data_IF_465967914752
#
_entry.id   IF_465967914752
#
_cell.length_a   1.000
_cell.length_b   1.000
_cell.length_c   1.000
_cell.angle_alpha   90.00
_cell.angle_beta   90.00
_cell.angle_gamma   90.00
#
_symmetry.space_group_name_H-M   'P 1'
#
loop_
_entity.id
_entity.type
_entity.pdbx_description
1 polymer ?
#
# COMPACT_ATOMS: atom_id res chain seq x y z
N UNK A 1 -34.90 6.16 -11.79
CA UNK A 1 -34.56 7.21 -10.68
C UNK A 1 -33.09 6.55 -9.75
N UNK A 2 -32.61 7.81 -9.86
CA UNK A 2 -31.09 7.85 -9.37
C UNK A 2 -30.80 8.93 -8.25
N UNK A 3 -30.33 8.15 -7.27
CA UNK A 3 -30.26 9.31 -5.73
C UNK A 3 -29.43 10.55 -6.25
N UNK A 4 -29.89 11.52 -5.48
CA UNK A 4 -28.99 12.66 -5.67
C UNK A 4 -28.51 12.44 -4.47
N UNK A 5 -26.88 12.78 -4.65
CA UNK A 5 -25.80 12.65 -3.08
C UNK A 5 -25.98 14.68 -3.08
N UNK A 6 -26.63 14.86 -2.09
CA UNK A 6 -26.24 15.80 -1.66
C UNK A 6 -24.59 16.05 -0.90
N UNK A 7 -23.71 16.62 -1.58
CA UNK A 7 -22.30 17.04 -1.17
C UNK A 7 -21.96 18.15 -0.53
N UNK A 8 -22.54 18.25 0.72
CA UNK A 8 -21.69 19.57 1.40
C UNK A 8 -21.32 18.96 2.98
N UNK A 9 -20.36 18.66 3.10
CA UNK A 9 -19.22 18.51 4.17
C UNK A 9 -18.41 19.07 3.72
N UNK A 10 -18.06 20.33 4.12
CA UNK A 10 -17.21 20.90 4.49
C UNK A 10 -15.84 20.24 5.46
N UNK A 11 -14.87 19.57 4.94
CA UNK A 11 -13.69 19.13 5.44
C UNK A 11 -13.00 20.42 5.93
N UNK A 12 -12.79 20.32 7.80
CA UNK A 12 -11.64 21.09 8.35
C UNK A 12 -10.57 20.77 7.79
N UNK A 13 -9.23 21.58 7.11
CA UNK A 13 -8.29 21.51 7.05
C UNK A 13 -7.31 21.79 8.15
N UNK A 14 -6.40 20.92 8.24
CA UNK A 14 -5.02 21.24 9.08
C UNK A 14 -4.68 22.48 9.88
N UNK A 15 -4.44 22.37 11.48
CA UNK A 15 -3.47 23.06 11.87
C UNK A 15 -2.67 22.39 12.41
N UNK A 16 -1.79 21.35 12.44
CA UNK A 16 -0.35 20.90 12.80
C UNK A 16 0.37 20.01 12.48
N UNK A 17 1.11 21.36 12.24
CA UNK A 17 2.88 21.21 12.02
C UNK A 17 3.43 22.24 12.93
N UNK A 18 4.43 21.98 13.84
CA UNK A 18 5.77 22.34 14.27
C UNK A 18 5.56 21.33 15.91
N UNK A 19 6.94 21.08 15.79
CA UNK A 19 7.32 20.08 16.71
C UNK A 19 8.24 19.25 16.54
N UNK A 20 9.10 18.96 15.37
CA UNK A 20 10.63 18.58 15.30
C UNK A 20 11.63 18.78 16.56
N UNK A 21 11.53 17.88 17.56
CA UNK A 21 11.96 17.81 19.22
C UNK A 21 13.48 16.81 18.59
N UNK A 22 14.58 18.04 18.84
CA UNK A 22 15.98 17.67 19.43
C UNK A 22 15.99 16.31 19.61
N UNK A 23 17.66 15.83 18.93
CA UNK A 23 18.22 14.78 18.65
C UNK A 23 18.63 14.09 20.30
N UNK A 24 17.98 13.01 20.28
CA UNK A 24 18.33 12.05 21.63
C UNK A 24 19.01 11.11 21.42
N UNK A 25 20.53 11.57 21.68
CA UNK A 25 21.68 10.76 21.49
C UNK A 25 21.47 9.57 22.42
N UNK A 26 21.17 8.70 21.99
CA UNK A 26 20.74 7.65 22.84
C UNK A 26 22.40 6.44 22.88
N UNK A 27 22.99 6.99 24.15
CA UNK A 27 24.50 6.22 24.53
C UNK A 27 24.20 4.84 24.99
N UNK A 28 24.17 4.22 24.13
CA UNK A 28 24.04 2.63 24.45
C UNK A 28 25.36 2.23 25.67
N UNK A 29 24.68 1.67 26.88
CA UNK A 29 25.91 1.28 27.19
C UNK A 29 26.49 -0.65 26.95
N UNK A 30 27.75 -0.03 26.84
CA UNK A 30 28.48 -1.40 26.36
C UNK A 30 28.84 -2.39 27.46
N UNK A 31 27.65 -3.25 27.72
CA UNK A 31 27.77 -4.75 28.32
C UNK A 31 28.91 -5.55 27.66
N UNK A 32 29.60 -5.99 28.86
CA UNK A 32 30.77 -7.12 28.60
C UNK A 32 30.02 -8.23 28.32
N UNK A 33 30.24 -9.15 27.20
CA UNK A 33 29.58 -10.27 26.93
C UNK A 33 29.96 -11.31 27.82
N UNK A 34 29.04 -11.82 29.17
CA UNK A 34 29.33 -12.61 29.84
C UNK A 34 29.31 -14.03 28.80
N UNK A 35 30.13 -14.89 29.22
CA UNK A 35 30.37 -15.86 29.10
C UNK A 35 29.22 -17.37 28.80
N UNK A 36 28.82 -17.42 28.29
CA UNK A 36 27.86 -18.19 28.56
C UNK A 36 27.93 -19.67 28.36
N UNK A 37 27.84 -20.50 29.15
CA UNK A 37 28.16 -21.84 29.17
C UNK A 37 27.05 -22.39 28.23
N UNK A 38 28.20 -23.52 27.62
CA UNK A 38 26.95 -24.13 26.46
C UNK A 38 25.90 -24.98 27.21
N UNK A 39 25.06 -24.89 27.76
CA UNK A 39 23.82 -25.65 27.80
C UNK A 39 23.59 -26.93 26.45
N UNK A 40 23.72 -28.26 26.21
CA UNK A 40 23.08 -28.55 25.48
C UNK A 40 21.73 -28.56 25.00
N UNK A 41 20.94 -28.03 24.26
CA UNK A 41 19.56 -27.86 23.83
C UNK A 41 19.21 -29.05 23.53
N UNK A 42 18.09 -30.17 24.25
CA UNK A 42 17.71 -31.58 23.54
C UNK A 42 16.55 -30.83 22.53
N UNK A 43 16.56 -31.36 21.59
CA UNK A 43 15.61 -30.95 20.53
C UNK A 43 14.04 -31.42 20.72
N UNK A 44 13.55 -30.18 20.73
CA UNK A 44 11.83 -30.44 20.89
C UNK A 44 11.24 -31.17 19.78
N UNK A 45 10.46 -32.09 19.39
CA UNK A 45 9.44 -31.87 18.57
C UNK A 45 9.00 -31.10 17.60
N UNK A 46 9.18 -30.73 16.49
CA UNK A 46 8.83 -29.54 15.49
C UNK A 46 7.14 -29.50 16.43
N UNK A 47 6.62 -27.93 16.61
CA UNK A 47 5.42 -27.42 16.86
C UNK A 47 4.70 -27.33 15.60
N UNK A 48 3.45 -28.34 15.16
CA UNK A 48 2.66 -28.16 14.15
C UNK A 48 1.47 -27.08 14.52
N UNK A 49 1.60 -26.23 13.40
CA UNK A 49 0.40 -25.27 13.52
C UNK A 49 -0.65 -25.23 12.30
N UNK A 50 -2.20 -25.60 12.52
CA UNK A 50 -3.11 -25.15 11.72
C UNK A 50 -3.59 -23.99 11.06
N UNK A 51 -3.53 -23.13 10.14
CA UNK A 51 -3.85 -21.90 10.08
C UNK A 51 -5.06 -21.67 9.90
N UNK A 52 -5.99 -20.82 10.41
CA UNK A 52 -7.42 -20.28 10.12
C UNK A 52 -7.92 -20.50 8.83
N UNK A 53 -8.76 -20.21 8.34
CA UNK A 53 -9.53 -19.86 6.90
C UNK A 53 -10.39 -18.74 7.05
N UNK A 54 -10.14 -18.49 5.97
CA UNK A 54 -10.99 -16.60 5.75
C UNK A 54 -12.43 -17.00 5.77
N UNK A 55 -13.46 -16.33 5.91
CA UNK A 55 -14.43 -16.80 6.14
C UNK A 55 -15.32 -17.09 4.70
N UNK A 56 -14.91 -16.43 3.99
CA UNK A 56 -15.74 -16.20 2.48
C UNK A 56 -14.68 -17.30 1.10
N UNK A 57 -13.86 -17.03 1.33
CA UNK A 57 -13.03 -17.47 0.37
C UNK A 57 -12.55 -18.90 0.26
N UNK A 58 -12.68 -18.97 2.04
CA UNK A 58 -11.82 -20.61 2.42
C UNK A 58 -10.40 -20.87 2.65
N UNK A 59 -9.72 -20.13 2.10
CA UNK A 59 -7.80 -20.07 1.71
C UNK A 59 -7.98 -20.24 3.08
N UNK A 60 -6.36 -20.57 3.70
CA UNK A 60 -5.77 -20.99 4.89
C UNK A 60 -4.85 -19.32 4.94
N UNK A 61 -5.02 -18.56 6.27
CA UNK A 61 -4.47 -17.64 6.67
C UNK A 61 -3.03 -17.54 7.11
N UNK A 62 -1.99 -16.36 6.86
CA UNK A 62 -0.67 -16.68 7.30
C UNK A 62 -1.02 -16.56 8.86
N UNK A 63 -0.86 -17.25 9.98
CA UNK A 63 -0.70 -16.72 11.49
C UNK A 63 -0.54 -15.72 12.01
N UNK A 64 0.33 -14.85 11.33
CA UNK A 64 0.37 -13.62 11.47
C UNK A 64 -0.31 -12.57 10.54
N UNK A 65 -0.79 -13.25 9.95
CA UNK A 65 -2.20 -12.18 9.67
C UNK A 65 -3.58 -12.11 10.70
N UNK A 66 -4.34 -11.09 10.78
CA UNK A 66 -5.54 -10.68 11.33
C UNK A 66 -6.62 -12.06 11.07
N UNK A 67 -7.04 -12.88 11.71
CA UNK A 67 -7.66 -14.20 11.46
C UNK A 67 -9.20 -13.87 11.51
N UNK A 68 -9.73 -12.69 12.14
CA UNK A 68 -10.98 -12.05 10.84
C UNK A 68 -11.70 -11.27 10.24
N UNK A 69 -11.03 -11.60 9.29
CA UNK A 69 -11.06 -11.22 8.00
C UNK A 69 -11.71 -12.01 6.81
N UNK A 70 -13.28 -11.49 6.29
CA UNK A 70 -14.26 -12.43 5.56
C UNK A 70 -13.53 -12.48 4.17
N UNK A 71 -12.54 -11.70 3.95
CA UNK A 71 -11.39 -12.31 2.22
C UNK A 71 -10.27 -12.76 2.47
N UNK A 72 -9.32 -13.58 2.23
CA UNK A 72 -8.00 -13.28 2.04
C UNK A 72 -7.30 -12.38 1.99
N UNK A 73 -6.45 -11.81 2.41
CA UNK A 73 -5.40 -10.66 1.69
C UNK A 73 -5.40 -10.74 -0.34
N UNK A 74 -4.86 -11.73 -0.69
CA UNK A 74 -4.60 -12.21 -1.79
C UNK A 74 -6.15 -12.07 -2.42
N UNK A 75 -7.24 -12.61 -2.16
CA UNK A 75 -8.78 -12.49 -2.75
C UNK A 75 -8.97 -11.23 -2.78
N UNK A 76 -8.77 -10.35 -1.39
CA UNK A 76 -8.95 -8.74 -1.43
C UNK A 76 -8.50 -8.14 -2.57
N UNK A 77 -6.96 -7.82 -2.72
CA UNK A 77 -6.06 -7.59 -3.84
C UNK A 77 -6.99 -7.57 -5.46
N UNK A 78 -6.84 -9.04 -5.39
CA UNK A 78 -7.48 -9.45 -6.89
C UNK A 78 -8.92 -8.61 -7.17
N UNK A 79 -9.68 -8.75 -6.46
CA UNK A 79 -11.13 -7.55 -6.38
C UNK A 79 -11.04 -6.28 -6.53
N UNK A 80 -10.01 -6.05 -5.69
CA UNK A 80 -9.55 -4.29 -6.20
C UNK A 80 -9.14 -4.19 -7.51
N UNK A 81 -8.19 -5.01 -8.05
CA UNK A 81 -7.07 -4.91 -9.44
C UNK A 81 -8.94 -5.29 -10.29
N UNK A 82 -9.58 -6.43 -10.22
CA UNK A 82 -10.87 -6.52 -10.99
C UNK A 82 -11.72 -5.16 -11.13
N UNK A 83 -11.88 -4.60 -9.96
CA UNK A 83 -12.41 -3.43 -10.17
C UNK A 83 -12.27 -1.72 -10.82
N UNK A 84 -10.41 -1.37 -10.40
CA UNK A 84 -10.00 -0.93 -11.18
C UNK A 84 -9.57 -0.93 -12.64
N UNK A 85 -8.96 -2.53 -12.68
CA UNK A 85 -9.09 -2.37 -14.13
C UNK A 85 -9.84 -1.84 -15.34
N UNK A 86 -11.45 -2.02 -15.25
CA UNK A 86 -11.77 -1.61 -16.48
C UNK A 86 -12.15 -0.02 -15.96
N UNK A 87 -11.83 0.77 -14.74
CA UNK A 87 -11.76 2.08 -14.57
C UNK A 87 -10.67 2.56 -15.30
N UNK A 88 -9.76 1.85 -15.00
CA UNK A 88 -8.34 2.40 -16.06
C UNK A 88 -8.41 2.46 -17.29
N UNK A 89 -8.66 1.46 -17.81
CA UNK A 89 -9.42 1.44 -19.48
C UNK A 89 -10.14 2.55 -19.84
N UNK A 90 -11.27 3.09 -19.11
CA UNK A 90 -12.35 3.55 -19.67
C UNK A 90 -11.58 5.07 -19.61
N UNK A 91 -10.69 5.41 -18.44
CA UNK A 91 -9.88 6.66 -18.32
C UNK A 91 -8.99 6.67 -19.37
N UNK A 92 -8.02 5.35 -19.84
CA UNK A 92 -7.17 5.84 -20.58
C UNK A 92 -7.54 6.33 -22.10
N UNK A 93 -8.94 5.14 -22.47
CA UNK A 93 -9.57 5.39 -23.45
C UNK A 93 -10.07 7.09 -23.91
N UNK A 94 -10.50 7.68 -22.61
CA UNK A 94 -11.31 9.03 -22.62
C UNK A 94 -9.51 10.25 -22.37
N UNK A 95 -8.68 9.86 -22.84
CA UNK A 95 -7.13 10.51 -23.38
C UNK A 95 -6.71 10.57 -21.71
N UNK A 96 -6.90 10.20 -20.60
CA UNK A 96 -6.27 9.82 -19.49
C UNK A 96 -6.17 11.34 -19.02
N UNK A 97 -4.73 11.83 -18.09
CA UNK A 97 -4.90 13.17 -17.48
C UNK A 97 -4.79 14.05 -18.52
N UNK A 98 -4.19 14.39 -19.52
CA UNK A 98 -3.74 14.67 -20.67
C UNK A 98 -4.54 15.83 -21.88
N UNK A 99 -5.61 15.27 -21.56
CA UNK A 99 -6.90 15.62 -22.85
C UNK A 99 -7.88 16.64 -21.68
N UNK A 100 -8.61 17.65 -22.61
CA UNK A 100 -8.95 18.71 -22.46
C UNK A 100 -10.13 18.90 -22.20
N UNK A 101 -10.59 19.07 -20.95
CA UNK A 101 -11.95 18.08 -20.50
C UNK A 101 -13.18 19.30 -20.88
N UNK A 102 -13.13 20.50 -21.44
CA UNK A 102 -14.21 21.24 -21.80
C UNK A 102 -15.13 20.73 -22.59
N UNK A 103 -14.79 19.25 -23.24
CA UNK A 103 -15.82 19.00 -24.60
C UNK A 103 -16.79 17.33 -23.55
N UNK A 104 -15.72 16.82 -22.72
CA UNK A 104 -16.79 15.76 -22.03
C UNK A 104 -17.51 16.05 -20.32
N UNK A 105 -18.36 16.36 -20.03
CA UNK A 105 -18.99 16.39 -18.75
C UNK A 105 -18.75 15.22 -17.90
N UNK A 106 -18.68 13.74 -19.04
CA UNK A 106 -18.54 12.51 -18.04
C UNK A 106 -17.02 12.51 -17.90
N UNK A 107 -15.91 13.62 -17.87
CA UNK A 107 -14.66 13.33 -17.87
C UNK A 107 -14.26 13.48 -16.26
N UNK A 108 -15.33 14.23 -15.52
CA UNK A 108 -14.87 14.60 -14.00
C UNK A 108 -15.69 13.79 -13.34
N UNK A 109 -16.08 13.28 -13.82
CA UNK A 109 -16.91 11.79 -13.35
C UNK A 109 -16.29 10.65 -12.74
N UNK A 110 -15.26 9.83 -14.26
CA UNK A 110 -15.29 9.32 -14.41
C UNK A 110 -13.46 9.49 -13.97
N UNK A 111 -13.07 10.56 -13.84
CA UNK A 111 -11.60 10.73 -13.20
C UNK A 111 -11.80 10.61 -11.53
N UNK A 112 -13.22 11.14 -10.63
CA UNK A 112 -13.31 11.02 -9.54
C UNK A 112 -13.60 9.58 -9.18
N UNK A 113 -14.58 8.44 -9.98
CA UNK A 113 -14.66 7.23 -10.00
C UNK A 113 -13.12 6.71 -10.10
N UNK A 114 -12.75 6.43 -11.19
CA UNK A 114 -10.88 6.44 -11.60
C UNK A 114 -9.59 6.47 -9.54
N UNK A 115 -9.62 7.50 -9.26
CA UNK A 115 -9.20 8.27 -8.23
C UNK A 115 -9.51 7.20 -7.01
N UNK A 116 -11.33 7.33 -6.89
CA UNK A 116 -11.48 6.40 -5.71
C UNK A 116 -11.10 5.35 -5.31
N UNK A 117 -11.16 4.10 -6.81
CA UNK A 117 -10.84 2.79 -7.33
C UNK A 117 -9.02 2.84 -6.84
N UNK A 118 -8.09 3.64 -7.28
CA UNK A 118 -6.71 3.76 -6.89
C UNK A 118 -6.36 4.21 -5.60
N UNK A 119 -7.09 5.27 -5.24
CA UNK A 119 -7.11 5.36 -3.41
C UNK A 119 -7.51 3.91 -2.40
N UNK A 120 -8.52 3.64 -2.75
CA UNK A 120 -8.71 2.47 -2.34
C UNK A 120 -7.58 0.98 -2.54
N UNK A 121 -7.22 1.24 -3.53
CA UNK A 121 -6.02 0.00 -3.55
C UNK A 121 -4.65 0.56 -3.10
N UNK A 122 -4.35 1.55 -2.71
CA UNK A 122 -3.05 2.15 -2.43
C UNK A 122 -3.61 1.95 -0.43
N UNK A 123 -4.66 2.34 -0.08
CA UNK A 123 -5.21 2.61 1.07
C UNK A 123 -4.72 1.12 1.76
N UNK A 124 -5.19 0.11 0.91
CA UNK A 124 -5.46 -1.17 1.55
C UNK A 124 -3.45 -1.86 1.26
N UNK A 125 -3.08 -1.21 0.29
CA UNK A 125 -1.63 -1.98 0.11
C UNK A 125 -0.90 -1.72 1.35
N UNK A 126 -1.03 -0.28 1.64
CA UNK A 126 -0.37 -0.01 3.24
C UNK A 126 -0.76 -0.66 4.40
N UNK A 127 -1.72 -1.47 4.28
CA UNK A 127 -2.27 -2.24 5.67
C UNK A 127 -1.92 -3.66 5.40
N UNK A 128 -1.48 -3.91 3.97
CA UNK A 128 -1.00 -5.15 3.91
C UNK A 128 0.70 -5.39 4.19
N UNK A 129 1.71 -3.73 4.20
CA UNK A 129 2.69 -3.67 4.55
C UNK A 129 3.02 -3.63 5.54
N UNK A 130 1.90 -3.15 6.68
CA UNK A 130 2.07 -3.46 8.28
C UNK A 130 1.60 -5.00 8.54
N UNK A 131 1.14 -5.52 7.84
CA UNK A 131 0.73 -7.18 8.27
C UNK A 131 1.92 -7.72 7.78
N UNK A 132 2.34 -7.68 6.44
CA UNK A 132 3.81 -8.41 6.21
C UNK A 132 4.61 -7.77 7.17
N UNK A 133 4.94 -7.15 7.57
CA UNK A 133 6.24 -7.15 8.80
C UNK A 133 5.64 -7.68 9.96
N UNK A 134 4.38 -7.79 10.31
CA UNK A 134 3.67 -8.75 11.52
C UNK A 134 4.35 -10.17 10.81
N UNK A 135 3.91 -10.53 9.58
CA UNK A 135 4.06 -11.72 9.52
C UNK A 135 5.79 -11.95 9.44
N UNK A 136 6.35 -11.27 9.23
CA UNK A 136 7.95 -11.41 9.29
C UNK A 136 8.28 -11.83 11.02
N UNK A 137 7.74 -11.19 11.77
CA UNK A 137 7.66 -10.90 13.08
C UNK A 137 7.80 -12.24 13.57
N UNK A 138 6.36 -12.92 13.58
CA UNK A 138 6.01 -13.99 13.64
C UNK A 138 6.72 -15.29 13.08
N UNK A 139 6.93 -15.23 12.17
CA UNK A 139 8.10 -16.34 11.32
C UNK A 139 9.19 -16.05 11.62
N UNK A 140 9.83 -14.68 12.82
CA UNK A 140 11.62 -14.80 13.42
C UNK A 140 11.18 -15.48 15.06
N UNK A 141 10.33 -15.27 15.41
CA UNK A 141 9.36 -15.78 16.76
C UNK A 141 9.18 -17.10 16.99
N UNK A 142 9.15 -17.49 15.81
CA UNK A 142 8.41 -19.41 15.46
C UNK A 142 9.28 -19.74 14.45
N UNK A 143 10.74 -19.63 14.30
CA UNK A 143 11.59 -20.69 13.96
C UNK A 143 11.46 -22.11 14.26
N UNK A 144 11.40 -22.92 13.04
CA UNK A 144 11.35 -24.45 13.14
C UNK A 144 9.47 -24.53 13.60
N UNK A 145 8.76 -24.31 13.16
CA UNK A 145 7.28 -24.09 13.57
C UNK A 145 6.80 -24.56 11.97
N UNK A 146 6.60 -26.03 11.70
CA UNK A 146 5.89 -26.58 10.73
C UNK A 146 4.36 -25.98 10.02
N UNK A 147 4.11 -25.08 9.36
CA UNK A 147 2.75 -25.00 8.83
C UNK A 147 2.09 -25.95 8.20
N UNK A 148 1.48 -26.58 8.77
CA UNK A 148 0.26 -27.71 7.65
C UNK A 148 -0.24 -27.16 6.78
N UNK A 149 -0.19 -27.57 5.63
CA UNK A 149 -1.18 -26.93 4.15
C UNK A 149 -0.14 -25.78 3.75
N UNK A 150 1.25 -26.12 3.48
CA UNK A 150 1.81 -24.43 3.29
C UNK A 150 1.19 -24.13 1.75
N UNK A 151 1.02 -24.95 0.81
CA UNK A 151 1.00 -24.56 -0.06
C UNK A 151 -0.27 -23.43 -0.84
N UNK A 152 -1.17 -23.61 -0.38
CA UNK A 152 -2.15 -22.99 0.01
C UNK A 152 -2.91 -21.46 1.42
N UNK A 153 -1.34 -21.37 1.84
CA UNK A 153 -1.09 -20.06 2.76
C UNK A 153 -1.26 -19.04 2.42
N UNK A 154 -2.24 -18.09 2.06
CA UNK A 154 -2.54 -16.64 1.85
C UNK A 154 -2.23 -16.00 2.99
N UNK A 155 -0.58 -15.30 2.34
CA UNK A 155 0.10 -13.75 2.98
C UNK A 155 -0.46 -12.92 2.67
N UNK A 156 0.06 -12.09 3.57
CA UNK A 156 0.00 -9.95 3.20
C UNK A 156 1.48 -9.84 2.08
N UNK A 157 2.79 -10.84 2.32
CA UNK A 157 3.84 -10.80 1.50
C UNK A 157 3.11 -10.94 -0.09
N UNK A 158 2.66 -11.81 0.04
CA UNK A 158 2.67 -12.78 -1.47
C UNK A 158 0.89 -11.67 -1.88
N UNK A 159 0.23 -11.18 -1.13
CA UNK A 159 -0.76 -10.37 -1.51
C UNK A 159 -0.20 -8.88 -2.51
N UNK A 160 0.56 -8.43 -1.44
CA UNK A 160 1.79 -6.89 -2.06
C UNK A 160 2.36 -7.38 -3.32
N UNK A 161 3.23 -8.48 -3.37
CA UNK A 161 3.93 -8.91 -4.49
C UNK A 161 2.92 -9.05 -5.86
N UNK A 162 1.79 -9.66 -5.47
CA UNK A 162 0.48 -9.50 -6.45
C UNK A 162 0.49 -8.08 -6.89
N UNK A 163 -0.22 -7.07 -6.36
CA UNK A 163 -0.46 -5.60 -6.37
C UNK A 163 0.70 -5.15 -6.96
N UNK A 164 1.49 -5.30 -6.85
CA UNK A 164 2.87 -4.52 -7.20
C UNK A 164 3.42 -5.05 -8.68
N UNK A 165 3.13 -5.84 -8.84
CA UNK A 165 3.38 -6.64 -10.47
C UNK A 165 2.07 -6.19 -11.90
N UNK A 166 0.69 -6.43 -10.73
CA UNK A 166 -0.58 -6.03 -11.10
C UNK A 166 -0.76 -4.65 -11.60
N UNK A 167 -0.34 -3.63 -10.76
CA UNK A 167 -0.40 -2.26 -10.79
C UNK A 167 0.84 -1.40 -11.60
N UNK A 168 1.70 -1.44 -12.90
CA UNK A 168 2.63 -0.97 -13.56
C UNK A 168 2.00 0.30 -13.41
N UNK A 169 0.83 1.16 -13.39
CA UNK A 169 0.58 2.62 -12.74
C UNK A 169 0.51 2.91 -11.64
N UNK A 170 0.86 2.45 -10.59
CA UNK A 170 1.54 3.20 -9.43
C UNK A 170 2.50 2.88 -9.53
N UNK A 171 3.41 3.25 -10.50
CA UNK A 171 4.82 3.70 -10.11
C UNK A 171 4.64 5.26 -9.82
N UNK A 172 5.80 5.36 -8.15
CA UNK A 172 5.36 6.25 -7.64
C UNK A 172 5.95 7.12 -8.43
N UNK A 173 6.99 7.28 -9.56
CA UNK A 173 7.11 8.45 -9.97
C UNK A 173 6.06 9.58 -11.13
N UNK A 174 5.36 8.80 -11.31
CA UNK A 174 4.38 9.59 -11.86
C UNK A 174 3.48 10.64 -10.96
N UNK A 175 4.18 10.93 -9.96
CA UNK A 175 3.34 11.88 -9.26
C UNK A 175 2.55 13.02 -10.22
N UNK A 176 1.27 13.20 -10.15
CA UNK A 176 1.07 14.45 -10.82
C UNK A 176 1.28 16.04 -10.48
N UNK A 177 2.83 15.85 -9.82
CA UNK A 177 3.33 17.13 -9.17
C UNK A 177 4.93 17.01 -10.00
N UNK A 178 3.92 16.75 -11.16
CA UNK A 178 6.08 17.17 -12.09
C UNK A 178 5.35 19.18 -12.51
N UNK A 179 5.71 19.41 -11.25
CA UNK A 179 5.97 21.35 -11.26
C UNK A 179 6.96 21.22 -12.49
N UNK A 180 5.92 21.42 -13.61
CA UNK A 180 7.08 22.16 -14.64
C UNK A 180 7.47 23.14 -14.09
N UNK A 181 8.44 23.34 -13.86
CA UNK A 181 9.55 24.52 -13.41
C UNK A 181 9.46 25.39 -14.57
N UNK A 182 8.37 26.21 -14.36
CA UNK A 182 8.07 27.22 -15.54
C UNK A 182 8.93 28.20 -15.54
N UNK A 183 10.03 27.50 -16.62
CA UNK A 183 11.41 28.12 -17.24
C UNK A 183 11.28 29.45 -17.43
N UNK A 184 11.13 30.90 -16.12
CA UNK A 184 10.88 32.16 -16.47
C UNK A 184 11.92 32.72 -17.78
N UNK A 185 11.76 32.61 -18.85
CA UNK A 185 12.31 32.92 -19.83
C UNK A 185 13.16 34.45 -19.64
N UNK A 186 14.22 34.07 -19.81
CA UNK A 186 15.33 35.46 -19.57
C UNK A 186 14.90 35.89 -20.67
N UNK A 187 14.05 37.06 -20.20
CA UNK A 187 13.48 38.01 -21.21
C UNK A 187 15.36 38.47 -21.97
N UNK A 188 15.64 38.30 -22.72
CA UNK A 188 16.76 38.99 -23.99
C UNK A 188 16.45 40.04 -24.21
N UNK A 189 17.27 41.49 -23.22
CA UNK A 189 17.10 42.69 -23.47
C UNK A 189 17.48 43.17 -25.00
N UNK A 190 16.66 43.58 -25.51
CA UNK A 190 17.12 44.27 -26.98
C UNK A 190 18.33 45.31 -27.08
N UNK A 191 19.62 44.82 -27.76
CA UNK A 191 20.60 45.26 -28.02
C UNK A 191 20.09 47.16 -28.74
N UNK A 192 19.88 48.15 -28.09
CA UNK A 192 19.95 49.45 -28.67
C UNK A 192 21.57 49.65 -29.11
N UNK A 193 21.15 49.48 -30.50
CA UNK A 193 22.76 50.13 -31.28
C UNK A 193 22.54 51.87 -31.92
N UNK A 194 23.34 52.61 -31.06
CA UNK A 194 23.41 53.88 -32.05
C UNK A 194 23.98 53.79 -33.13
#
# INVERSE_FOLDING_TARGET
MLPIFDSTTKSPLNSYVEGISTHCIITLPFTSPATTSARTVVPSPPVSITPNKAGHCTHLLHPGTPQTEVLCPVCKIRQLLNELQPMTSLWQNRGAPFLQPQYDPMYYRLRKVWYMYRASLARYMYFLEIRAEREEAWELEHEGVEMLGVEDVRSARKALGIARRETPFLELGDGDFTTTVRETGKRGGLGLKR
#
